data_IF_036855984570
#
_entry.id   IF_036855984570
#
_cell.length_a   1.000
_cell.length_b   1.000
_cell.length_c   1.000
_cell.angle_alpha   90.00
_cell.angle_beta   90.00
_cell.angle_gamma   90.00
#
_symmetry.space_group_name_H-M   'P 1'
#
loop_
_entity.id
_entity.type
_entity.pdbx_description
1 polymer ?
#
# COMPACT_ATOMS: atom_id res chain seq x y z
N UNK A 1 -10.22 -0.60 12.60
CA UNK A 1 -10.49 0.73 11.98
C UNK A 1 -11.19 0.30 10.85
N UNK A 2 -12.03 0.57 10.05
CA UNK A 2 -12.82 0.61 8.95
C UNK A 2 -12.59 2.00 8.14
N UNK A 3 -12.66 2.06 7.05
CA UNK A 3 -12.60 3.01 6.33
C UNK A 3 -13.71 2.15 4.90
N UNK A 4 -14.32 2.87 4.16
CA UNK A 4 -15.14 3.33 3.04
C UNK A 4 -15.14 4.04 2.25
N UNK A 5 -14.52 4.33 0.85
CA UNK A 5 -14.43 5.40 0.21
C UNK A 5 -15.07 5.25 -1.33
N UNK A 6 -15.61 6.31 -1.45
CA UNK A 6 -16.56 6.40 -2.76
C UNK A 6 -15.28 7.50 -4.31
N UNK A 7 -15.48 6.56 -4.97
CA UNK A 7 -15.04 7.27 -5.58
C UNK A 7 -15.58 8.49 -6.85
N UNK A 8 -15.50 9.57 -7.13
CA UNK A 8 -16.52 10.28 -7.59
C UNK A 8 -15.74 11.03 -9.31
N UNK A 9 -14.42 10.50 -9.63
CA UNK A 9 -14.04 10.29 -10.68
C UNK A 9 -15.77 10.07 -12.18
N UNK A 10 -15.47 11.17 -13.46
CA UNK A 10 -16.23 11.11 -13.48
C UNK A 10 -16.20 9.63 -14.82
N UNK A 11 -16.97 9.08 -15.04
CA UNK A 11 -16.63 7.87 -15.96
C UNK A 11 -18.06 8.05 -17.04
N UNK A 12 -18.50 9.07 -18.01
CA UNK A 12 -19.50 9.26 -19.16
C UNK A 12 -20.00 7.99 -19.77
N UNK A 13 -19.07 7.04 -19.85
CA UNK A 13 -19.13 6.18 -20.92
C UNK A 13 -19.18 4.72 -20.18
N UNK A 14 -19.47 4.69 -18.74
CA UNK A 14 -19.98 3.30 -18.18
C UNK A 14 -18.62 2.55 -18.14
N UNK A 15 -17.40 2.79 -18.67
CA UNK A 15 -16.30 1.64 -19.14
C UNK A 15 -15.82 1.20 -17.70
N UNK A 16 -15.55 2.04 -16.50
CA UNK A 16 -14.93 1.62 -15.57
C UNK A 16 -15.83 0.99 -14.21
N UNK A 17 -17.08 2.34 -14.44
CA UNK A 17 -17.91 1.97 -13.05
C UNK A 17 -19.19 2.13 -13.92
N UNK A 18 -19.72 0.45 -14.14
CA UNK A 18 -21.26 0.28 -14.69
C UNK A 18 -22.20 0.46 -13.70
N UNK A 19 -22.05 0.12 -12.24
CA UNK A 19 -22.97 0.36 -11.25
C UNK A 19 -22.14 1.82 -10.27
N UNK A 20 -23.33 2.03 -9.22
CA UNK A 20 -22.73 2.81 -8.64
C UNK A 20 -21.38 2.03 -7.10
N UNK A 21 -22.07 1.13 -6.79
CA UNK A 21 -21.60 -0.03 -5.90
C UNK A 21 -19.87 -0.12 -6.49
N UNK A 22 -19.53 -0.39 -8.10
CA UNK A 22 -18.30 -0.61 -8.10
C UNK A 22 -17.50 1.05 -8.34
N UNK A 23 -17.93 2.10 -7.46
CA UNK A 23 -17.08 2.96 -6.84
C UNK A 23 -16.77 2.99 -5.76
N UNK A 24 -17.18 2.11 -5.11
CA UNK A 24 -17.05 1.91 -3.53
C UNK A 24 -16.04 0.77 -2.81
N UNK A 25 -15.37 1.54 -1.99
CA UNK A 25 -13.92 0.90 -2.01
C UNK A 25 -13.96 0.39 -0.54
N UNK A 26 -13.70 -0.55 0.23
CA UNK A 26 -13.89 -0.73 1.48
C UNK A 26 -12.37 -1.40 2.03
N UNK A 27 -12.44 -0.69 3.30
CA UNK A 27 -10.82 -1.41 3.92
C UNK A 27 -10.97 -1.77 5.52
N UNK A 28 -10.64 -3.15 5.39
CA UNK A 28 -10.52 -3.36 7.71
C UNK A 28 -9.36 -3.55 7.55
N UNK A 29 -9.32 -3.27 9.08
CA UNK A 29 -8.06 -3.52 9.84
C UNK A 29 -8.23 -3.90 11.32
N UNK A 30 -7.61 -4.65 11.65
CA UNK A 30 -7.10 -5.12 12.69
C UNK A 30 -6.05 -4.16 13.67
N UNK A 31 -6.37 -3.40 14.30
CA UNK A 31 -4.60 -2.93 14.58
C UNK A 31 -4.92 -4.05 16.04
N UNK A 32 -3.68 -4.63 16.60
CA UNK A 32 -3.01 -4.85 17.44
C UNK A 32 -1.65 -4.65 18.03
N UNK A 33 -1.38 -3.89 19.20
CA UNK A 33 -0.06 -2.66 19.43
C UNK A 33 0.06 -3.01 20.49
N UNK A 34 0.53 -3.43 20.87
CA UNK A 34 1.51 -3.60 22.29
C UNK A 34 2.80 -2.55 22.76
N UNK A 35 3.18 -2.14 24.23
CA UNK A 35 4.19 -1.23 24.70
C UNK A 35 4.92 -2.63 25.14
N UNK A 36 6.69 -3.03 24.48
CA UNK A 36 6.93 -3.76 24.74
C UNK A 36 8.26 -3.86 25.97
N UNK A 37 8.59 -2.04 26.17
CA UNK A 37 9.15 -1.34 26.81
C UNK A 37 8.87 -0.14 27.23
N UNK A 38 9.85 0.58 28.08
CA UNK A 38 9.06 2.18 28.25
C UNK A 38 9.16 2.82 27.00
N UNK A 39 10.33 2.34 25.72
CA UNK A 39 10.54 3.01 24.80
C UNK A 39 9.96 2.69 23.69
N UNK A 40 9.99 0.78 23.64
CA UNK A 40 9.32 0.38 22.41
C UNK A 40 7.72 -0.03 22.50
N UNK A 41 7.00 0.47 21.74
CA UNK A 41 5.76 -0.14 21.29
C UNK A 41 5.99 -0.71 19.47
N UNK A 42 5.18 -1.69 19.39
CA UNK A 42 5.45 -2.16 18.13
C UNK A 42 3.87 -2.83 17.70
N UNK A 43 3.26 -2.91 17.20
CA UNK A 43 2.30 -3.06 16.03
C UNK A 43 1.83 -3.95 15.01
N UNK A 44 0.63 -5.01 14.81
CA UNK A 44 0.55 -5.82 13.93
C UNK A 44 -0.47 -5.52 13.58
N UNK A 45 -1.16 -5.13 12.22
CA UNK A 45 -2.20 -4.76 11.70
C UNK A 45 -2.79 -5.80 10.51
N UNK A 46 -3.26 -7.24 10.36
CA UNK A 46 -4.10 -7.55 9.27
C UNK A 46 -4.86 -6.55 8.56
N UNK A 47 -5.31 -6.84 7.41
CA UNK A 47 -6.17 -5.39 6.85
C UNK A 47 -6.92 -6.50 5.71
N UNK A 48 -7.84 -6.12 5.07
CA UNK A 48 -8.71 -6.90 4.04
C UNK A 48 -8.93 -5.14 3.41
N UNK A 49 -9.20 -5.59 1.63
CA UNK A 49 -9.27 -4.24 1.19
C UNK A 49 -10.27 -5.02 0.13
N UNK A 50 -11.32 -4.06 -0.06
CA UNK A 50 -12.55 -4.49 -1.02
C UNK A 50 -13.01 -3.87 -2.42
N UNK A 51 -12.63 -4.06 -3.45
CA UNK A 51 -13.25 -3.27 -4.57
C UNK A 51 -13.84 -3.82 -5.49
N UNK A 52 -15.36 -3.45 -5.74
CA UNK A 52 -15.93 -4.15 -6.84
C UNK A 52 -15.33 -3.93 -8.26
N UNK A 53 -14.30 -2.57 -8.78
CA UNK A 53 -13.71 -2.29 -9.88
C UNK A 53 -12.67 -2.31 -9.98
N UNK A 54 -12.28 -3.66 -10.32
CA UNK A 54 -10.96 -4.37 -10.17
C UNK A 54 -9.70 -4.17 -11.69
N UNK A 55 -8.72 -4.55 -11.94
CA UNK A 55 -8.10 -4.13 -12.98
C UNK A 55 -8.09 -5.42 -13.91
N UNK A 56 -8.42 -5.51 -15.66
CA UNK A 56 -8.46 -7.18 -16.09
C UNK A 56 -7.44 -6.77 -17.20
N UNK A 57 -7.45 -8.17 -17.90
CA UNK A 57 -6.62 -7.92 -18.71
C UNK A 57 -6.56 -9.00 -20.20
N UNK A 58 -6.69 -9.07 -21.09
CA UNK A 58 -7.18 -9.50 -22.51
C UNK A 58 -6.55 -10.93 -22.46
N UNK A 59 -7.03 -11.99 -23.05
CA UNK A 59 -6.23 -12.86 -23.74
C UNK A 59 -6.53 -13.47 -25.11
N UNK A 60 -6.17 -13.65 -26.00
CA UNK A 60 -6.98 -13.86 -27.31
C UNK A 60 -7.19 -15.05 -27.34
N UNK A 61 -8.38 -15.27 -27.79
CA UNK A 61 -8.59 -17.20 -27.70
C UNK A 61 -8.33 -17.44 -29.41
N UNK A 62 -8.65 -16.50 -30.03
CA UNK A 62 -8.59 -16.78 -31.82
C UNK A 62 -8.34 -15.40 -32.51
N UNK A 63 -8.32 -15.19 -33.71
CA UNK A 63 -7.87 -13.83 -34.46
C UNK A 63 -9.10 -13.13 -34.02
N UNK A 64 -10.39 -13.23 -33.95
CA UNK A 64 -11.67 -12.56 -33.57
C UNK A 64 -12.19 -12.67 -32.15
N UNK A 65 -11.45 -13.19 -31.57
CA UNK A 65 -12.34 -13.44 -29.84
C UNK A 65 -11.15 -13.20 -28.96
N UNK A 66 -11.27 -12.16 -28.27
CA UNK A 66 -10.84 -11.74 -26.96
C UNK A 66 -11.64 -12.26 -25.61
N UNK A 67 -11.16 -12.66 -24.55
CA UNK A 67 -11.70 -12.86 -23.63
C UNK A 67 -10.62 -11.93 -22.49
N UNK A 68 -11.93 -11.55 -22.00
CA UNK A 68 -11.57 -10.64 -20.31
C UNK A 68 -11.51 -11.31 -19.35
N UNK A 69 -10.20 -11.23 -18.96
CA UNK A 69 -9.46 -11.92 -17.40
C UNK A 69 -9.32 -10.40 -16.47
N UNK A 70 -9.85 -11.14 -14.77
CA UNK A 70 -9.55 -10.83 -14.10
C UNK A 70 -7.63 -10.60 -13.46
N UNK A 71 -7.48 -9.81 -13.67
CA UNK A 71 -5.52 -9.89 -12.70
C UNK A 71 -5.73 -9.53 -11.83
N UNK A 72 -6.59 -8.66 -10.84
CA UNK A 72 -6.75 -8.48 -9.66
C UNK A 72 -7.68 -9.57 -8.93
N UNK A 73 -8.21 -9.89 -8.02
CA UNK A 73 -9.06 -10.10 -7.31
C UNK A 73 -9.94 -8.76 -6.07
N UNK A 74 -11.39 -9.32 -6.01
CA UNK A 74 -11.93 -8.08 -5.15
C UNK A 74 -11.30 -7.67 -3.92
N UNK A 75 -11.44 -8.95 -3.15
CA UNK A 75 -10.26 -9.00 -2.15
C UNK A 75 -9.25 -9.46 -2.01
N UNK A 76 -8.74 -8.22 -1.32
CA UNK A 76 -6.92 -8.02 -0.57
C UNK A 76 -6.61 -7.94 0.25
N UNK A 77 -5.81 -9.25 1.40
CA UNK A 77 -5.50 -9.27 2.31
C UNK A 77 -3.72 -8.69 2.49
N UNK A 78 -3.82 -8.06 3.39
CA UNK A 78 -2.22 -7.46 3.69
C UNK A 78 -1.87 -7.67 5.28
N UNK A 79 -0.87 -7.81 5.79
CA UNK A 79 -0.96 -7.45 6.82
C UNK A 79 0.55 -6.12 7.47
N UNK A 80 0.28 -5.54 8.45
CA UNK A 80 1.30 -4.22 8.42
C UNK A 80 1.94 -4.77 9.90
N UNK A 81 3.19 -4.19 9.63
CA UNK A 81 3.91 -4.48 10.87
C UNK A 81 4.60 -3.11 11.00
N UNK A 82 4.10 -2.25 11.95
CA UNK A 82 4.85 -1.13 12.88
C UNK A 82 5.41 -1.15 13.97
N UNK A 83 6.80 -0.30 14.37
CA UNK A 83 7.42 0.12 15.35
C UNK A 83 7.43 1.59 15.56
N UNK A 84 7.82 1.89 16.75
CA UNK A 84 7.66 2.98 16.81
C UNK A 84 8.96 3.26 18.26
N UNK A 85 9.43 3.73 18.29
CA UNK A 85 11.16 4.00 19.85
C UNK A 85 11.58 5.09 19.96
N UNK A 86 11.23 5.80 21.12
CA UNK A 86 11.25 6.54 22.12
C UNK A 86 13.08 7.04 21.95
N UNK A 87 13.76 7.80 21.31
CA UNK A 87 14.86 8.36 21.45
C UNK A 87 14.81 9.45 22.32
N UNK A 88 13.80 9.83 22.84
CA UNK A 88 13.80 10.80 23.89
C UNK A 88 12.40 11.46 24.45
N UNK A 89 11.97 12.17 25.11
CA UNK A 89 11.16 12.40 25.90
C UNK A 89 9.88 12.87 24.92
N UNK A 90 10.71 13.58 24.05
CA UNK A 90 9.72 14.44 23.21
C UNK A 90 9.87 13.81 21.34
N UNK A 91 11.08 12.74 21.39
CA UNK A 91 11.59 12.55 20.50
C UNK A 91 11.51 10.62 20.12
N UNK A 92 10.87 10.45 18.56
CA UNK A 92 10.80 9.41 18.32
C UNK A 92 10.81 9.00 16.37
N UNK A 93 11.29 7.63 17.11
CA UNK A 93 11.12 7.48 15.64
C UNK A 93 10.77 6.07 15.02
N UNK A 94 9.79 6.12 14.10
CA UNK A 94 8.83 5.06 13.52
C UNK A 94 9.21 4.75 12.09
N UNK A 95 8.84 3.41 12.05
CA UNK A 95 8.55 2.02 10.98
C UNK A 95 7.36 1.77 10.68
N UNK A 96 7.03 1.49 9.26
CA UNK A 96 5.81 0.60 8.69
C UNK A 96 5.92 -0.41 7.79
N UNK A 97 5.78 -1.35 7.64
CA UNK A 97 6.15 -2.55 6.25
C UNK A 97 4.75 -2.63 6.15
N UNK A 98 4.17 -2.82 5.44
CA UNK A 98 2.79 -3.74 5.07
C UNK A 98 3.00 -4.38 3.69
N UNK A 99 3.01 -6.18 4.60
CA UNK A 99 3.12 -6.56 3.23
C UNK A 99 1.61 -7.49 2.70
N UNK A 100 1.82 -7.92 1.62
CA UNK A 100 0.71 -7.89 0.68
C UNK A 100 1.01 -9.68 0.49
N UNK A 101 -0.60 -10.22 1.46
CA UNK A 101 -0.68 -12.05 1.24
C UNK A 101 -1.36 -12.17 0.02
N UNK A 102 -2.05 -11.15 -0.11
CA UNK A 102 -2.61 -12.47 -1.87
C UNK A 102 -2.20 -12.23 -2.80
N UNK A 103 -2.48 -13.24 -3.49
CA UNK A 103 -1.17 -12.98 -5.01
C UNK A 103 -2.28 -12.74 -6.02
N UNK A 104 -2.00 -11.76 -7.09
CA UNK A 104 -3.00 -11.67 -8.00
C UNK A 104 -1.95 -12.39 -9.46
N UNK A 105 -2.93 -12.34 -10.75
CA UNK A 105 -2.32 -12.98 -12.08
C UNK A 105 -1.28 -12.44 -12.52
N UNK A 106 -1.84 -10.82 -12.34
CA UNK A 106 -0.81 -9.99 -12.79
C UNK A 106 -0.78 -8.49 -11.90
N UNK A 107 0.09 -7.92 -12.24
CA UNK A 107 0.38 -6.62 -11.69
C UNK A 107 0.03 -6.80 -10.64
N UNK A 108 0.46 -7.64 -9.61
CA UNK A 108 0.60 -7.59 -8.28
C UNK A 108 1.14 -6.22 -7.74
N UNK A 109 0.77 -5.47 -5.95
CA UNK A 109 1.55 -4.51 -5.98
C UNK A 109 2.78 -4.70 -4.78
N UNK A 110 3.63 -3.30 -4.96
CA UNK A 110 4.55 -3.87 -3.90
C UNK A 110 4.79 -3.62 -2.55
N UNK A 111 5.27 -4.08 -2.11
CA UNK A 111 5.04 -4.16 -0.13
C UNK A 111 5.45 -2.26 -0.14
N UNK A 112 4.41 -2.02 1.28
CA UNK A 112 4.79 -0.54 1.28
C UNK A 112 5.37 -0.04 2.88
N UNK A 113 6.40 0.34 2.53
CA UNK A 113 7.62 0.72 3.58
C UNK A 113 7.39 2.22 4.16
N UNK A 114 6.82 2.95 4.97
CA UNK A 114 7.21 4.21 5.45
C UNK A 114 7.99 4.53 6.74
N UNK A 115 9.11 5.19 7.45
CA UNK A 115 9.92 5.60 8.41
C UNK A 115 9.62 6.62 8.43
N UNK A 116 9.93 7.58 9.61
CA UNK A 116 9.73 8.84 9.84
C UNK A 116 10.22 9.08 11.11
N UNK A 117 10.03 10.46 11.72
CA UNK A 117 10.37 10.98 12.73
C UNK A 117 9.07 11.24 13.78
N UNK A 118 9.05 11.66 14.74
CA UNK A 118 8.07 12.62 15.38
C UNK A 118 8.39 13.19 16.45
N UNK A 119 8.09 14.46 16.59
CA UNK A 119 8.66 15.41 17.67
C UNK A 119 7.12 15.94 18.25
N UNK A 120 7.15 15.25 19.73
CA UNK A 120 5.75 15.94 20.85
C UNK A 120 6.12 17.13 21.40
N UNK A 121 5.31 18.03 21.36
CA UNK A 121 5.52 18.98 22.26
C UNK A 121 4.00 19.10 23.00
N UNK A 122 3.49 19.63 24.22
CA UNK A 122 2.98 19.83 25.07
C UNK A 122 1.44 19.89 24.55
N UNK A 123 1.22 20.64 23.14
CA UNK A 123 -0.20 20.27 22.54
C UNK A 123 -0.06 20.29 21.13
N UNK A 124 0.93 19.98 20.46
CA UNK A 124 1.57 19.28 19.34
C UNK A 124 2.18 18.01 18.86
N UNK A 125 1.95 17.49 18.40
CA UNK A 125 2.65 16.24 17.56
C UNK A 125 2.89 16.75 16.21
N UNK A 126 4.50 16.72 15.43
CA UNK A 126 4.88 16.94 14.27
C UNK A 126 5.64 15.87 13.77
N UNK A 127 5.00 15.32 12.87
CA UNK A 127 5.78 13.84 12.14
C UNK A 127 6.68 14.44 10.52
N UNK A 128 7.72 14.00 10.30
CA UNK A 128 8.06 13.76 9.32
C UNK A 128 8.27 12.58 8.56
N UNK A 129 7.89 11.99 7.36
CA UNK A 129 8.05 10.86 7.04
C UNK A 129 8.45 10.29 5.77
N UNK A 130 8.78 9.30 5.31
CA UNK A 130 9.27 8.53 4.03
C UNK A 130 8.67 7.68 3.62
N UNK A 131 7.73 7.98 2.68
CA UNK A 131 7.14 6.56 2.30
C UNK A 131 7.10 6.02 0.57
N UNK A 132 6.74 4.86 0.16
CA UNK A 132 7.29 4.47 -1.07
C UNK A 132 5.35 4.65 -1.73
N UNK A 133 4.42 4.87 -0.79
CA UNK A 133 3.14 4.90 -1.62
C UNK A 133 2.49 6.33 -1.29
N UNK A 134 1.98 6.69 -1.81
CA UNK A 134 0.91 8.53 -1.85
C UNK A 134 -0.68 8.08 -1.77
N UNK A 135 -0.94 7.59 -1.80
CA UNK A 135 -2.38 7.58 -1.89
C UNK A 135 -3.10 7.76 -0.22
N UNK A 136 -3.74 8.59 0.14
CA UNK A 136 -4.61 8.73 1.52
C UNK A 136 -5.32 7.77 1.74
N UNK A 137 -5.98 6.91 0.41
CA UNK A 137 -6.69 6.03 1.41
C UNK A 137 -5.56 4.69 1.04
N UNK A 138 -6.03 3.80 2.08
CA UNK A 138 -4.86 2.57 2.78
C UNK A 138 -5.15 1.53 1.83
N UNK A 139 -7.21 1.13 1.30
CA UNK A 139 -7.04 -0.02 0.69
C UNK A 139 -6.43 0.32 -1.19
N UNK A 140 -6.06 1.55 -1.61
CA UNK A 140 -5.82 1.70 -2.62
C UNK A 140 -4.45 1.62 -2.90
N UNK A 141 -3.57 2.36 -1.52
CA UNK A 141 -1.83 2.03 -1.65
C UNK A 141 -1.70 0.27 -1.45
N UNK A 142 -2.78 -0.84 -0.77
CA UNK A 142 -2.65 -2.15 -0.02
C UNK A 142 -2.94 -2.62 -1.80
N UNK A 143 -3.94 -2.06 -2.74
CA UNK A 143 -4.22 -2.58 -3.81
C UNK A 143 -3.16 -2.26 -5.59
N UNK A 144 -2.90 -1.38 -5.33
CA UNK A 144 -2.18 -0.33 -6.63
C UNK A 144 -0.69 0.43 -6.29
N UNK A 145 -0.07 -0.39 -5.24
CA UNK A 145 1.11 0.28 -4.69
C UNK A 145 2.07 -0.43 -6.07
N UNK A 146 2.57 0.64 -6.93
CA UNK A 146 3.83 0.41 -8.07
C UNK A 146 4.56 0.64 -7.83
N UNK A 147 5.01 1.44 -6.61
CA UNK A 147 6.46 1.71 -6.00
C UNK A 147 7.01 0.92 -5.61
N UNK A 148 8.63 0.09 -5.76
CA UNK A 148 9.26 -1.17 -5.15
C UNK A 148 10.14 0.23 -3.96
N UNK A 149 10.08 -0.39 -2.93
CA UNK A 149 10.40 0.27 -1.89
C UNK A 149 12.69 -0.32 -2.12
N UNK A 150 12.77 -1.26 -3.01
CA UNK A 150 13.77 -1.69 -3.26
C UNK A 150 14.15 -2.05 -4.53
N UNK A 151 15.55 -1.83 -4.59
CA UNK A 151 15.83 -1.88 -6.04
C UNK A 151 16.51 -3.31 -6.07
N UNK A 152 15.64 -4.57 -7.53
CA UNK A 152 16.32 -5.45 -7.24
C UNK A 152 16.48 -6.02 -8.70
N UNK A 153 17.26 -7.19 -8.89
CA UNK A 153 17.36 -7.84 -10.19
C UNK A 153 16.24 -9.00 -10.45
N UNK A 154 15.04 -9.19 -11.05
CA UNK A 154 14.37 -9.96 -11.14
C UNK A 154 14.47 -11.59 -12.41
N UNK A 155 15.20 -12.41 -12.16
CA UNK A 155 15.73 -13.48 -12.13
C UNK A 155 14.55 -14.20 -12.92
N UNK A 156 12.93 -14.06 -12.80
CA UNK A 156 12.72 -14.74 -12.85
C UNK A 156 11.55 -15.12 -14.69
N UNK A 157 12.13 -14.01 -15.30
CA UNK A 157 12.29 -14.32 -16.96
C UNK A 157 13.69 -14.57 -17.70
N UNK A 158 15.15 -15.09 -16.60
CA UNK A 158 16.10 -15.13 -17.65
C UNK A 158 16.10 -16.54 -18.04
N UNK A 159 15.96 -16.76 -19.27
CA UNK A 159 16.78 -18.10 -19.90
C UNK A 159 18.03 -18.28 -19.41
N UNK A 160 18.73 -19.40 -18.55
CA UNK A 160 20.16 -19.65 -17.96
C UNK A 160 21.16 -19.57 -18.92
N UNK A 161 20.90 -18.67 -20.25
CA UNK A 161 21.30 -18.75 -21.58
C UNK A 161 22.03 -17.01 -21.85
N UNK A 162 21.01 -16.58 -21.09
CA UNK A 162 20.82 -14.98 -21.57
C UNK A 162 21.60 -13.93 -20.64
N UNK A 163 22.61 -13.31 -20.99
CA UNK A 163 23.40 -12.38 -20.16
C UNK A 163 22.45 -11.90 -19.24
N UNK A 164 22.37 -11.25 -18.19
CA UNK A 164 22.01 -10.82 -17.28
C UNK A 164 22.00 -8.86 -17.63
N UNK A 165 21.04 -8.23 -18.43
CA UNK A 165 20.84 -7.27 -19.29
C UNK A 165 19.58 -6.12 -17.94
N UNK A 166 20.63 -4.81 -18.23
CA UNK A 166 19.82 -3.71 -17.13
C UNK A 166 18.30 -4.06 -17.55
N UNK A 167 17.85 -4.30 -18.48
CA UNK A 167 15.90 -4.33 -18.44
C UNK A 167 15.52 -5.44 -18.04
N UNK A 168 16.49 -6.19 -16.42
CA UNK A 168 15.91 -6.80 -15.86
C UNK A 168 15.63 -6.82 -14.41
N UNK A 169 16.09 -5.49 -14.49
CA UNK A 169 16.77 -4.66 -13.13
C UNK A 169 15.62 -3.51 -12.62
N UNK A 170 14.49 -4.35 -11.84
CA UNK A 170 13.19 -3.77 -11.36
C UNK A 170 14.13 -2.15 -10.17
N UNK A 171 14.11 -1.05 -10.77
CA UNK A 171 14.32 0.20 -9.87
C UNK A 171 13.24 0.34 -9.37
N UNK A 172 13.58 0.17 -7.76
CA UNK A 172 13.06 0.54 -6.79
C UNK A 172 13.54 2.36 -6.21
N UNK A 173 13.77 2.06 -4.46
CA UNK A 173 13.91 2.99 -3.74
C UNK A 173 13.50 4.50 -3.92
N UNK A 174 11.85 4.74 -5.00
CA UNK A 174 11.37 5.64 -4.78
C UNK A 174 10.43 5.97 -3.87
N UNK A 175 11.09 7.53 -2.67
CA UNK A 175 10.45 7.75 -1.75
C UNK A 175 9.87 9.28 -1.85
N UNK A 176 8.53 9.40 -0.93
CA UNK A 176 7.92 10.52 -0.99
C UNK A 176 8.46 10.95 0.18
N UNK A 177 8.32 12.51 0.42
CA UNK A 177 8.27 13.10 1.81
C UNK A 177 6.93 13.62 2.54
N UNK A 178 6.09 13.09 3.40
CA UNK A 178 5.11 13.73 3.98
C UNK A 178 5.27 14.17 5.05
N UNK A 179 4.57 14.98 5.68
CA UNK A 179 4.15 15.46 6.72
C UNK A 179 3.15 15.59 7.11
N UNK A 180 3.18 15.56 8.77
CA UNK A 180 1.81 15.76 9.35
C UNK A 180 2.13 16.87 10.57
N UNK A 181 0.84 17.36 11.09
CA UNK A 181 0.92 18.10 12.51
C UNK A 181 0.00 17.51 13.16
N UNK A 182 -0.62 16.96 14.79
CA UNK A 182 -1.67 16.74 14.98
C UNK A 182 -1.64 17.62 15.94
N UNK A 183 -3.00 18.15 16.36
CA UNK A 183 -3.25 18.96 17.94
C UNK A 183 -3.50 17.84 18.78
N UNK A 184 -2.89 17.85 19.93
CA UNK A 184 -3.31 17.21 21.46
C UNK A 184 -4.03 18.08 22.07
N UNK A 185 -5.47 17.50 22.52
CA UNK A 185 -6.54 18.65 23.55
C UNK A 185 -6.04 17.99 24.38
N UNK A 186 -5.56 17.97 25.43
CA UNK A 186 -5.41 18.17 26.77
C UNK A 186 -6.61 18.45 27.46
N UNK A 187 -7.99 17.35 27.76
CA UNK A 187 -8.91 17.85 28.61
C UNK A 187 -8.73 17.49 30.09
#
# INVERSE_FOLDING_TARGET
>A
YVNASYNTKKDPNKETYRYNSDRVTYFHQLLIARKLTEKLSVQVAPSLSHRNAVNGYFTKLNDSTLKINRSMQFEHFAVAFSARYKITEVTSVMVNYDQRITRHATNNPNPSLSFGVEFNTSSHAFQLFFTNFYYLNPAINNMYNSNNPFTYTDHSTNDPKTPIDESTKVKGGRFLIGFNITRLWNY
#
